data_IF_146479898286
#
_entry.id   IF_146479898286
#
_cell.length_a   1.000
_cell.length_b   1.000
_cell.length_c   1.000
_cell.angle_alpha   90.00
_cell.angle_beta   90.00
_cell.angle_gamma   90.00
#
_symmetry.space_group_name_H-M   'P 1'
#
loop_
_entity.id
_entity.type
_entity.pdbx_description
1 polymer ?
#
# COMPACT_ATOMS: atom_id res chain seq x y z
N UNK A 1 18.48 23.36 -39.58
CA UNK A 1 18.39 22.55 -39.05
C UNK A 1 17.95 20.89 -39.57
N UNK A 2 18.90 20.47 -39.87
CA UNK A 2 18.82 19.13 -40.95
C UNK A 2 17.69 17.98 -40.54
N UNK A 3 16.87 17.86 -40.92
CA UNK A 3 15.95 16.49 -40.93
C UNK A 3 16.39 15.44 -40.95
N UNK A 4 17.49 14.44 -40.07
CA UNK A 4 18.05 13.57 -40.49
C UNK A 4 16.56 12.30 -40.42
N UNK A 5 16.80 11.01 -41.65
CA UNK A 5 15.79 9.96 -41.42
C UNK A 5 15.72 9.31 -40.23
N UNK A 6 14.84 9.07 -39.66
CA UNK A 6 14.52 8.16 -38.71
C UNK A 6 14.78 6.67 -39.09
N UNK A 7 15.93 6.01 -38.89
CA UNK A 7 16.11 4.77 -39.45
C UNK A 7 15.51 4.05 -38.09
N UNK A 8 14.62 3.43 -39.15
CA UNK A 8 13.64 2.08 -38.59
C UNK A 8 14.60 1.42 -37.83
N UNK A 9 14.27 1.19 -36.26
CA UNK A 9 14.99 0.48 -35.97
C UNK A 9 14.88 -0.98 -36.08
N UNK A 10 15.28 -2.55 -36.55
CA UNK A 10 14.86 -3.80 -37.15
C UNK A 10 15.23 -4.52 -36.12
N UNK A 11 14.44 -5.32 -35.70
CA UNK A 11 14.28 -6.76 -34.43
C UNK A 11 14.09 -7.68 -35.14
N UNK A 12 15.15 -9.12 -35.03
CA UNK A 12 14.80 -10.49 -35.36
C UNK A 12 13.25 -10.98 -35.13
N UNK A 13 12.48 -11.52 -36.09
CA UNK A 13 11.11 -12.20 -35.27
C UNK A 13 11.48 -13.33 -34.85
N UNK A 14 10.82 -13.35 -33.25
CA UNK A 14 11.19 -14.60 -32.21
C UNK A 14 10.54 -16.03 -32.96
N UNK A 15 9.97 -15.99 -34.21
CA UNK A 15 9.53 -17.43 -35.11
C UNK A 15 10.84 -17.81 -36.12
N UNK A 16 11.02 -17.18 -36.89
CA UNK A 16 11.91 -17.31 -38.08
C UNK A 16 13.34 -16.41 -38.35
N UNK A 17 12.99 -15.89 -37.44
CA UNK A 17 14.09 -14.29 -37.33
C UNK A 17 14.50 -13.58 -38.49
N UNK A 18 13.39 -13.16 -39.22
CA UNK A 18 13.79 -12.18 -40.15
C UNK A 18 13.79 -10.66 -39.41
N UNK A 19 14.28 -9.99 -40.58
CA UNK A 19 14.33 -8.41 -39.39
C UNK A 19 13.07 -7.92 -40.05
N UNK A 20 12.40 -7.40 -38.58
CA UNK A 20 10.75 -7.31 -38.51
C UNK A 20 11.15 -5.55 -38.15
N UNK A 21 10.80 -4.32 -39.25
CA UNK A 21 11.24 -2.88 -38.40
C UNK A 21 10.32 -2.75 -37.42
N UNK A 22 10.33 -1.96 -36.53
CA UNK A 22 9.88 -1.66 -35.44
C UNK A 22 9.26 -0.04 -35.93
N UNK A 23 7.90 0.09 -34.87
CA UNK A 23 7.88 1.17 -35.03
C UNK A 23 8.67 2.46 -34.35
N UNK A 24 8.48 3.41 -34.66
CA UNK A 24 9.24 4.67 -34.15
C UNK A 24 7.89 5.37 -32.87
N UNK A 25 7.93 5.60 -31.54
CA UNK A 25 7.55 6.34 -30.45
C UNK A 25 7.31 4.93 -29.26
N UNK A 26 6.14 5.75 -28.83
CA UNK A 26 5.74 4.87 -27.37
C UNK A 26 5.13 3.49 -28.02
N UNK A 27 4.98 2.61 -26.98
CA UNK A 27 4.34 0.93 -27.08
C UNK A 27 5.00 0.08 -27.03
N UNK A 28 4.39 -1.32 -27.09
CA UNK A 28 5.48 -2.70 -26.69
C UNK A 28 5.96 -3.27 -28.36
N UNK A 29 7.07 -3.28 -28.38
CA UNK A 29 8.18 -3.24 -29.98
C UNK A 29 7.32 -4.97 -30.54
N UNK A 30 7.79 -4.96 -31.55
CA UNK A 30 6.65 -5.77 -32.98
C UNK A 30 7.66 -6.92 -32.39
N UNK A 31 7.15 -8.45 -31.82
CA UNK A 31 7.69 -9.69 -31.92
C UNK A 31 8.00 -10.71 -33.10
N UNK A 32 7.23 -10.24 -33.65
CA UNK A 32 6.91 -11.33 -35.12
C UNK A 32 6.36 -10.41 -36.56
N UNK A 33 7.05 -10.91 -37.23
CA UNK A 33 6.52 -10.68 -38.56
C UNK A 33 5.34 -9.81 -38.83
N UNK A 34 4.97 -8.87 -39.55
CA UNK A 34 3.90 -8.33 -40.05
C UNK A 34 3.03 -8.40 -41.26
N UNK A 35 4.14 -8.54 -42.56
CA UNK A 35 3.39 -8.95 -43.80
C UNK A 35 3.10 -10.48 -44.25
N UNK A 36 2.99 -11.42 -43.12
CA UNK A 36 2.40 -12.53 -43.53
C UNK A 36 1.30 -12.89 -42.60
N UNK A 37 0.43 -12.11 -42.41
CA UNK A 37 -1.06 -12.22 -41.78
C UNK A 37 -1.09 -12.61 -40.44
N UNK A 38 0.00 -12.82 -39.66
CA UNK A 38 0.35 -13.32 -38.14
C UNK A 38 0.66 -14.73 -38.29
N UNK A 39 1.71 -14.81 -39.56
CA UNK A 39 1.87 -16.74 -39.66
C UNK A 39 2.86 -16.90 -38.70
N UNK A 40 3.45 -16.47 -38.12
CA UNK A 40 4.93 -16.81 -37.82
C UNK A 40 4.26 -16.86 -36.24
N UNK A 41 3.51 -15.53 -35.63
CA UNK A 41 2.43 -15.84 -34.46
C UNK A 41 1.92 -16.68 -33.95
N UNK A 42 1.20 -17.09 -35.15
CA UNK A 42 0.26 -18.70 -34.90
C UNK A 42 1.19 -19.66 -35.04
N UNK A 43 2.31 -19.46 -35.85
CA UNK A 43 3.13 -20.88 -35.90
C UNK A 43 3.89 -21.24 -34.30
N UNK A 44 4.79 -19.83 -33.78
CA UNK A 44 5.00 -19.76 -32.39
C UNK A 44 4.35 -20.21 -30.69
N UNK A 45 2.44 -20.14 -31.49
CA UNK A 45 1.73 -20.48 -30.85
C UNK A 45 1.35 -21.89 -30.68
N UNK A 46 1.28 -22.37 -31.91
CA UNK A 46 1.05 -23.56 -32.72
C UNK A 46 2.19 -24.61 -31.82
N UNK A 47 3.52 -23.89 -31.87
CA UNK A 47 4.62 -24.89 -31.39
C UNK A 47 4.52 -25.06 -29.75
N UNK A 48 4.09 -23.82 -29.16
CA UNK A 48 3.86 -23.86 -27.69
C UNK A 48 3.04 -25.07 -27.17
N UNK A 49 1.38 -25.02 -27.73
CA UNK A 49 0.84 -25.57 -27.68
C UNK A 49 0.95 -27.48 -27.54
N UNK A 50 2.12 -27.62 -28.75
CA UNK A 50 2.18 -29.16 -29.75
C UNK A 50 3.25 -29.42 -28.43
N UNK A 51 4.29 -28.82 -27.84
CA UNK A 51 5.03 -29.08 -27.23
C UNK A 51 4.31 -29.54 -25.96
N UNK A 52 3.46 -28.24 -25.03
CA UNK A 52 2.68 -28.88 -23.94
C UNK A 52 1.69 -29.75 -24.05
N UNK A 53 1.22 -30.39 -24.77
CA UNK A 53 0.20 -31.14 -25.17
C UNK A 53 0.58 -32.27 -25.62
N UNK A 54 2.06 -32.68 -25.98
CA UNK A 54 2.68 -33.61 -26.26
C UNK A 54 2.64 -34.82 -25.58
N UNK A 55 1.84 -36.08 -25.94
CA UNK A 55 1.94 -37.70 -25.21
C UNK A 55 2.89 -38.20 -24.58
N UNK A 56 2.75 -38.64 -23.82
CA UNK A 56 3.84 -39.55 -23.10
C UNK A 56 4.86 -38.33 -22.61
N UNK A 57 6.17 -39.32 -22.58
CA UNK A 57 7.28 -38.71 -21.48
C UNK A 57 7.67 -37.18 -21.60
N UNK A 58 7.78 -36.67 -23.22
CA UNK A 58 7.76 -35.42 -23.61
C UNK A 58 7.49 -34.30 -23.28
N UNK A 59 6.00 -34.48 -23.75
CA UNK A 59 4.93 -33.60 -22.61
C UNK A 59 5.14 -33.72 -21.07
N UNK A 60 5.06 -34.84 -20.48
CA UNK A 60 5.12 -34.72 -18.95
C UNK A 60 6.60 -33.96 -18.57
N UNK A 61 8.03 -33.90 -19.26
CA UNK A 61 9.01 -33.23 -18.78
C UNK A 61 8.94 -31.83 -19.52
N UNK A 62 7.85 -31.43 -20.67
CA UNK A 62 7.55 -29.82 -20.58
C UNK A 62 6.93 -29.61 -19.66
N UNK A 63 5.67 -30.05 -19.30
CA UNK A 63 5.32 -29.32 -18.23
C UNK A 63 5.57 -29.41 -16.61
N UNK A 64 6.58 -30.04 -16.74
CA UNK A 64 7.22 -29.75 -15.49
C UNK A 64 8.14 -28.54 -15.40
N UNK A 65 8.78 -28.39 -16.87
CA UNK A 65 9.45 -27.34 -17.33
C UNK A 65 8.54 -26.09 -17.05
N UNK A 66 7.16 -25.94 -17.13
CA UNK A 66 6.49 -24.63 -17.36
C UNK A 66 5.93 -25.00 -15.43
N UNK A 67 6.24 -25.75 -14.74
CA UNK A 67 6.12 -25.20 -13.25
C UNK A 67 7.02 -24.95 -12.47
N UNK A 68 8.67 -25.50 -13.00
CA UNK A 68 9.62 -24.85 -12.73
C UNK A 68 9.70 -23.12 -13.04
N UNK A 69 9.42 -22.64 -14.00
CA UNK A 69 9.68 -21.68 -14.82
C UNK A 69 7.78 -20.69 -13.74
N UNK A 70 6.83 -20.99 -13.33
CA UNK A 70 6.23 -20.43 -12.36
C UNK A 70 6.76 -20.51 -11.43
N UNK A 71 7.41 -21.50 -10.47
CA UNK A 71 8.08 -21.27 -8.79
C UNK A 71 8.88 -20.41 -9.11
N UNK A 72 9.77 -20.09 -10.36
CA UNK A 72 11.06 -19.31 -10.35
C UNK A 72 10.05 -17.42 -10.20
N UNK A 73 9.15 -17.70 -10.98
CA UNK A 73 8.29 -16.52 -10.63
C UNK A 73 7.48 -16.09 -9.12
N UNK A 74 7.73 -17.14 -8.64
CA UNK A 74 6.45 -16.92 -7.60
C UNK A 74 7.75 -16.54 -6.62
N UNK A 75 8.91 -17.12 -6.43
CA UNK A 75 9.95 -16.94 -5.55
C UNK A 75 10.85 -15.55 -5.49
N UNK A 76 10.57 -14.88 -7.34
CA UNK A 76 11.11 -13.67 -7.23
C UNK A 76 9.64 -12.85 -6.77
N UNK A 77 9.07 -12.91 -7.11
CA UNK A 77 8.10 -12.33 -6.03
C UNK A 77 7.41 -12.14 -4.70
N UNK A 78 8.03 -13.52 -4.45
CA UNK A 78 7.93 -13.35 -2.93
C UNK A 78 9.43 -12.50 -1.72
N UNK A 79 10.52 -12.97 -3.07
CA UNK A 79 12.04 -12.15 -2.36
C UNK A 79 11.50 -10.92 -2.90
N UNK A 80 11.19 -10.60 -3.44
CA UNK A 80 10.67 -8.57 -3.82
C UNK A 80 9.50 -8.37 -2.45
N UNK A 81 8.86 -9.09 -2.37
CA UNK A 81 8.15 -8.59 -0.99
C UNK A 81 8.28 -8.91 0.31
N UNK A 82 9.26 -9.79 0.56
CA UNK A 82 10.07 -10.11 1.77
C UNK A 82 11.35 -9.15 1.72
N UNK A 83 11.53 -8.60 0.99
CA UNK A 83 12.56 -7.48 1.26
C UNK A 83 11.81 -5.65 1.14
N UNK A 84 10.65 -5.43 1.16
CA UNK A 84 9.81 -3.87 0.89
C UNK A 84 9.36 -4.23 2.25
N UNK A 85 9.22 -5.19 2.65
CA UNK A 85 8.89 -5.69 4.40
C UNK A 85 9.79 -5.64 5.48
N UNK A 86 10.99 -6.47 5.12
CA UNK A 86 11.89 -6.91 5.98
C UNK A 86 13.25 -6.12 6.17
N UNK A 87 13.61 -5.56 4.93
CA UNK A 87 14.53 -4.92 4.88
C UNK A 87 14.60 -3.90 5.81
N UNK A 88 15.62 -3.08 6.48
CA UNK A 88 15.86 -1.88 7.18
C UNK A 88 14.85 -0.77 7.27
N UNK A 89 14.73 -0.35 5.86
CA UNK A 89 14.17 0.61 5.30
C UNK A 89 12.28 0.56 5.45
N UNK A 90 12.00 -0.75 5.50
CA UNK A 90 10.33 -1.68 5.46
C UNK A 90 9.78 -1.32 6.57
N UNK A 91 11.03 -2.09 7.74
CA UNK A 91 10.92 -2.08 8.91
C UNK A 91 10.75 -0.49 9.64
N UNK A 92 11.66 0.38 9.13
CA UNK A 92 11.76 2.02 9.58
C UNK A 92 10.32 2.53 9.09
N UNK A 93 9.89 2.30 7.76
CA UNK A 93 8.54 2.69 7.47
C UNK A 93 7.18 1.90 8.79
N UNK A 94 7.57 0.64 8.70
CA UNK A 94 6.05 0.26 9.57
C UNK A 94 6.35 0.76 11.03
N UNK A 95 7.54 1.52 11.86
CA UNK A 95 8.07 2.06 12.56
C UNK A 95 7.20 3.37 12.97
N UNK A 96 7.82 3.72 12.03
CA UNK A 96 7.14 5.83 11.58
C UNK A 96 5.51 5.61 11.56
N UNK A 97 5.10 4.66 11.03
CA UNK A 97 3.87 4.10 10.54
C UNK A 97 2.55 4.28 12.11
N UNK A 98 3.42 2.71 12.65
CA UNK A 98 3.34 2.80 14.32
C UNK A 98 3.47 4.07 15.28
N UNK A 99 4.29 4.79 14.77
CA UNK A 99 4.90 5.86 15.99
C UNK A 99 3.86 7.10 16.11
N UNK A 100 3.58 7.10 14.08
CA UNK A 100 2.22 7.98 14.02
C UNK A 100 0.90 8.08 14.30
N UNK A 101 0.46 6.55 14.53
CA UNK A 101 -0.57 6.09 15.14
C UNK A 101 -0.47 6.35 16.36
N UNK A 102 0.46 5.70 17.33
CA UNK A 102 0.32 6.09 18.78
C UNK A 102 0.51 7.53 19.30
N UNK A 103 1.35 8.42 18.71
CA UNK A 103 1.19 9.94 18.44
C UNK A 103 -0.35 10.59 18.68
N UNK A 104 -1.52 10.18 17.45
CA UNK A 104 -2.29 10.61 17.25
C UNK A 104 -3.29 10.13 18.21
N UNK A 105 -3.79 8.75 19.23
CA UNK A 105 -3.91 8.22 20.16
C UNK A 105 -3.59 9.24 21.66
N UNK A 106 -2.47 9.60 21.61
CA UNK A 106 -1.72 9.99 22.92
C UNK A 106 -2.05 11.79 22.54
N UNK A 107 -2.63 12.38 21.70
CA UNK A 107 -3.02 13.51 21.13
C UNK A 107 -4.31 13.98 21.73
N UNK A 108 -5.11 12.70 21.40
CA UNK A 108 -6.50 12.76 21.70
C UNK A 108 -6.91 12.64 23.49
N UNK A 109 -5.90 11.77 24.05
CA UNK A 109 -5.92 11.19 25.21
C UNK A 109 -5.64 12.60 26.07
N UNK A 110 -4.75 13.01 25.76
CA UNK A 110 -4.26 14.68 26.27
C UNK A 110 -5.66 15.34 26.19
N UNK A 111 -6.20 15.69 24.78
CA UNK A 111 -7.46 16.60 24.63
C UNK A 111 -8.61 16.25 25.75
N UNK A 112 -8.87 15.14 25.53
CA UNK A 112 -9.92 14.51 26.66
C UNK A 112 -9.77 14.81 27.86
N UNK A 113 -8.00 14.57 28.60
CA UNK A 113 -7.59 15.22 29.82
C UNK A 113 -8.09 16.24 30.20
N UNK A 114 -7.52 17.32 29.14
CA UNK A 114 -7.40 18.81 29.00
C UNK A 114 -8.98 19.27 29.53
N UNK A 115 -9.93 19.11 28.64
CA UNK A 115 -11.22 18.82 28.73
C UNK A 115 -11.69 18.92 30.18
N UNK A 116 -11.64 17.87 30.43
CA UNK A 116 -11.65 17.18 31.91
C UNK A 116 -11.44 18.22 32.87
N UNK A 117 -10.11 18.31 32.25
CA UNK A 117 -9.48 19.34 33.80
C UNK A 117 -10.26 20.71 33.82
N UNK A 118 -10.33 21.09 32.67
CA UNK A 118 -11.23 22.59 32.12
C UNK A 118 -12.72 22.34 32.93
N UNK A 119 -13.20 21.40 32.44
CA UNK A 119 -14.64 21.32 33.67
C UNK A 119 -14.37 21.09 35.09
N UNK A 120 -13.46 20.45 35.51
CA UNK A 120 -13.29 20.49 37.01
C UNK A 120 -12.77 21.40 37.74
N UNK A 121 -12.32 22.68 37.33
CA UNK A 121 -11.84 23.63 37.87
C UNK A 121 -13.17 24.61 38.49
N UNK A 122 -13.89 24.67 37.37
CA UNK A 122 -14.86 25.98 37.57
C UNK A 122 -16.18 25.01 38.67
N UNK A 123 -16.38 23.57 38.31
CA UNK A 123 -17.28 22.94 39.31
C UNK A 123 -16.08 22.68 40.65
N UNK A 124 -15.31 22.66 40.70
CA UNK A 124 -14.66 22.89 42.15
C UNK A 124 -14.92 24.40 42.77
N UNK A 125 -15.03 25.15 41.48
CA UNK A 125 -14.97 26.59 42.49
C UNK A 125 -16.44 26.93 43.02
N UNK A 126 -17.53 26.56 41.75
CA UNK A 126 -18.93 26.63 42.06
C UNK A 126 -19.12 25.79 43.46
N UNK A 127 -18.76 24.81 43.74
CA UNK A 127 -18.34 24.05 44.71
C UNK A 127 -18.03 24.27 46.11
N UNK A 128 -17.03 25.40 45.97
CA UNK A 128 -16.44 25.75 47.04
C UNK A 128 -17.66 27.04 47.38
N UNK A 129 -18.00 28.07 46.21
CA UNK A 129 -18.86 29.59 46.35
C UNK A 129 -20.05 28.40 47.25
N UNK A 130 -20.66 27.77 46.54
CA UNK A 130 -21.77 26.75 47.25
C UNK A 130 -21.50 26.48 48.92
N UNK A 131 -20.52 25.77 49.10
CA UNK A 131 -20.02 25.81 50.56
C UNK A 131 -20.16 26.95 51.67
N UNK A 132 -19.53 28.22 51.26
CA UNK A 132 -19.03 29.20 51.66
C UNK A 132 -20.80 30.09 51.40
N UNK A 133 -21.22 30.05 50.96
CA UNK A 133 -22.72 30.48 50.90
C UNK A 133 -23.97 29.91 52.05
N UNK A 134 -23.68 28.11 51.76
CA UNK A 134 -24.52 27.88 53.08
C UNK A 134 -23.90 27.73 54.33
N UNK A 135 -22.48 28.21 54.72
CA UNK A 135 -21.98 28.27 55.91
C UNK A 135 -22.26 30.01 56.86
N UNK A 136 -23.04 30.65 55.89
CA UNK A 136 -23.08 32.25 55.46
C UNK A 136 -24.50 32.25 56.36
N UNK A 137 -25.27 31.01 55.46
CA UNK A 137 -27.02 31.35 55.98
C UNK A 137 -27.36 30.56 57.14
N UNK A 138 -26.36 29.50 57.66
CA UNK A 138 -26.62 28.50 59.03
C UNK A 138 -26.38 29.62 59.82
N UNK A 139 -24.87 30.38 59.76
CA UNK A 139 -24.87 31.52 60.63
C UNK A 139 -25.90 32.70 61.12
N UNK A 140 -26.51 32.98 59.81
CA UNK A 140 -27.21 34.47 60.06
C UNK A 140 -28.60 33.69 60.53
N UNK A 141 -29.01 32.23 60.32
CA UNK A 141 -30.03 31.35 60.85
C UNK A 141 -29.84 31.02 62.83
N UNK A 142 -28.69 31.45 62.55
CA UNK A 142 -28.36 31.01 63.92
C UNK A 142 -28.46 32.53 65.03
N UNK A 143 -28.01 33.54 64.44
CA UNK A 143 -27.90 34.74 64.82
C UNK A 143 -29.28 35.74 64.71
N UNK A 144 -30.17 34.74 64.28
CA UNK A 144 -31.41 35.08 63.88
C UNK A 144 -32.19 34.13 65.34
N UNK A 145 -31.91 33.18 65.58
CA UNK A 145 -32.34 31.98 66.84
C UNK A 145 -32.20 32.73 67.88
N UNK A 146 -30.91 33.23 68.01
CA UNK A 146 -29.98 33.92 69.20
C UNK A 146 -31.02 35.30 69.51
N UNK A 147 -31.24 35.82 68.44
CA UNK A 147 -32.03 37.13 68.83
C UNK A 147 -33.71 36.90 69.19
N UNK A 148 -34.26 36.02 68.86
CA UNK A 148 -35.65 35.64 69.20
C UNK A 148 -35.75 35.29 70.30
N UNK A 149 -35.15 34.63 71.42
CA UNK A 149 -34.73 33.97 72.99
C UNK A 149 -34.42 35.48 74.14
#
# INVERSE_FOLDING_TARGET
MDAQPSTTETRPCAHCGAPVPQRVGAGRPFRYCRDNDGACQRASRNSRMRHRNAPGLPGQVARTWEAVDRLDQIVETLTESLHAELSPVGVQRQLAQVRAEAATEIAAAQTERDEARDDAEPAAADAARAREQARAALADADDACQRAD
#
